data_IF_368337724030
#
_entry.id   IF_368337724030
#
_cell.length_a   1.000
_cell.length_b   1.000
_cell.length_c   1.000
_cell.angle_alpha   90.00
_cell.angle_beta   90.00
_cell.angle_gamma   90.00
#
_symmetry.space_group_name_H-M   'P 1'
#
loop_
_entity.id
_entity.type
_entity.pdbx_description
1 polymer ?
#
# COMPACT_ATOMS: atom_id res chain seq x y z
N UNK A 1 12.89 -24.32 -11.88
CA UNK A 1 12.16 -24.61 -10.60
C UNK A 1 11.18 -23.30 -11.20
N UNK A 2 10.12 -23.90 -11.61
CA UNK A 2 9.14 -22.47 -12.28
C UNK A 2 8.40 -21.92 -11.33
N UNK A 3 9.12 -20.26 -11.55
CA UNK A 3 7.57 -19.48 -10.83
C UNK A 3 6.45 -19.23 -11.75
N UNK A 4 5.26 -19.88 -10.87
CA UNK A 4 3.91 -19.80 -11.11
C UNK A 4 3.51 -18.62 -11.10
N UNK A 5 2.70 -18.57 -12.52
CA UNK A 5 2.18 -17.18 -12.82
C UNK A 5 1.22 -16.27 -11.45
N UNK A 6 1.75 -15.08 -11.38
CA UNK A 6 1.27 -14.87 -10.68
C UNK A 6 -0.10 -14.16 -11.04
N UNK A 7 -1.42 -14.02 -10.06
CA UNK A 7 -2.77 -13.76 -10.70
C UNK A 7 -2.60 -12.05 -10.40
N UNK A 8 -2.24 -11.77 -11.99
CA UNK A 8 -2.75 -10.39 -12.29
C UNK A 8 -4.42 -10.01 -11.79
N UNK A 9 -4.89 -9.82 -11.02
CA UNK A 9 -6.31 -9.30 -11.05
C UNK A 9 -6.21 -7.52 -12.04
N UNK A 10 -6.81 -7.18 -12.78
CA UNK A 10 -7.49 -6.41 -13.14
C UNK A 10 -8.62 -5.99 -12.22
N UNK A 11 -8.53 -4.81 -11.37
CA UNK A 11 -9.87 -4.51 -10.30
C UNK A 11 -10.05 -3.05 -11.55
N UNK A 12 -11.17 -3.02 -11.79
CA UNK A 12 -12.10 -2.00 -12.76
C UNK A 12 -12.05 -1.22 -11.69
N UNK A 13 -11.96 -0.63 -11.60
CA UNK A 13 -12.39 1.10 -10.49
C UNK A 13 -13.62 1.88 -11.71
N UNK A 14 -14.63 1.38 -11.17
CA UNK A 14 -15.59 2.60 -12.44
C UNK A 14 -15.97 3.61 -11.49
N UNK A 15 -15.23 4.59 -11.46
CA UNK A 15 -15.67 5.95 -10.83
C UNK A 15 -16.66 6.69 -12.03
N UNK A 16 -18.00 6.38 -11.84
CA UNK A 16 -18.96 6.99 -12.49
C UNK A 16 -19.75 8.21 -11.36
N UNK A 17 -19.55 9.13 -12.30
CA UNK A 17 -20.27 10.22 -11.44
C UNK A 17 -21.25 10.52 -12.44
N UNK A 18 -22.35 9.50 -13.12
CA UNK A 18 -23.71 10.03 -13.75
C UNK A 18 -24.32 8.43 -13.32
N UNK A 19 -25.32 9.29 -12.57
CA UNK A 19 -26.17 7.86 -11.91
C UNK A 19 -27.36 7.58 -13.02
N UNK A 20 -26.99 6.55 -14.07
CA UNK A 20 -27.83 6.21 -15.14
C UNK A 20 -27.68 4.69 -15.12
N UNK A 21 -28.56 3.60 -13.66
CA UNK A 21 -28.47 2.20 -13.56
C UNK A 21 -28.21 1.40 -15.05
N UNK A 22 -27.31 1.37 -15.40
CA UNK A 22 -27.18 -0.05 -15.88
C UNK A 22 -27.33 -1.24 -14.94
N UNK A 23 -28.23 -2.34 -14.75
CA UNK A 23 -28.28 -3.56 -13.87
C UNK A 23 -26.87 -4.20 -13.51
N UNK A 24 -25.83 -3.26 -14.05
CA UNK A 24 -24.44 -4.22 -14.05
C UNK A 24 -23.00 -3.16 -13.53
N UNK A 25 -23.45 -2.05 -13.42
CA UNK A 25 -22.80 -0.79 -12.76
C UNK A 25 -22.63 -1.18 -11.43
N UNK A 26 -21.25 -1.37 -10.59
CA UNK A 26 -21.31 -1.84 -9.09
C UNK A 26 -19.99 -0.44 -9.01
N UNK A 27 -20.70 0.22 -7.56
CA UNK A 27 -20.50 1.30 -6.92
C UNK A 27 -19.98 0.82 -5.27
N UNK A 28 -18.45 1.10 -5.01
CA UNK A 28 -18.15 0.98 -3.71
C UNK A 28 -17.63 2.47 -3.43
N UNK A 29 -18.15 2.29 -2.03
CA UNK A 29 -18.10 3.52 -1.00
C UNK A 29 -17.42 3.58 0.09
N UNK A 30 -17.57 4.21 0.98
CA UNK A 30 -16.62 4.66 2.30
C UNK A 30 -15.31 4.98 2.52
N UNK A 31 -14.18 4.81 1.31
CA UNK A 31 -13.07 5.25 1.01
C UNK A 31 -13.27 5.88 -0.68
N UNK A 32 -12.03 6.91 -0.67
CA UNK A 32 -11.70 7.71 -1.89
C UNK A 32 -9.96 7.52 -1.84
N UNK A 33 -9.66 8.13 -2.97
CA UNK A 33 -8.18 7.80 -3.18
C UNK A 33 -7.61 6.44 -3.45
N UNK A 34 -8.25 5.02 -3.23
CA UNK A 34 -7.78 4.04 -3.75
C UNK A 34 -6.70 3.83 -4.44
N UNK A 35 -5.69 3.49 -3.79
CA UNK A 35 -4.10 3.11 -4.58
C UNK A 35 -3.49 1.84 -4.74
N UNK A 36 -4.49 0.75 -4.26
CA UNK A 36 -4.06 -0.87 -4.17
C UNK A 36 -5.36 -1.48 -3.91
N UNK A 37 -5.03 -2.50 -4.68
CA UNK A 37 -5.99 -3.75 -4.24
C UNK A 37 -5.82 -5.05 -4.62
N UNK A 38 -6.25 -5.85 -3.79
CA UNK A 38 -5.70 -7.39 -3.92
C UNK A 38 -6.71 -8.34 -3.68
N UNK A 39 -7.23 -9.65 -4.77
CA UNK A 39 -8.09 -10.44 -4.43
C UNK A 39 -8.01 -11.50 -3.45
N UNK A 40 -8.89 -11.44 -2.58
CA UNK A 40 -8.93 -12.89 -1.50
C UNK A 40 -9.49 -14.22 -1.80
N UNK A 41 -10.12 -13.74 -2.79
CA UNK A 41 -11.01 -15.06 -2.76
C UNK A 41 -12.45 -14.55 -3.79
N UNK A 42 -13.27 -15.37 -4.58
CA UNK A 42 -14.48 -15.64 -5.26
C UNK A 42 -14.91 -13.48 -5.57
N UNK A 43 -15.48 -13.23 -4.92
CA UNK A 43 -15.92 -11.97 -5.24
C UNK A 43 -15.27 -10.75 -4.01
N UNK A 44 -13.99 -11.21 -3.07
CA UNK A 44 -13.65 -10.37 -1.89
C UNK A 44 -12.47 -9.82 -2.69
N UNK A 45 -12.47 -8.68 -2.08
CA UNK A 45 -10.55 -8.25 -2.41
C UNK A 45 -10.73 -6.97 -1.00
N UNK A 46 -9.35 -6.99 -0.83
CA UNK A 46 -8.60 -6.10 0.05
C UNK A 46 -8.51 -4.91 -0.95
N UNK A 47 -8.58 -3.19 0.04
CA UNK A 47 -8.36 -2.48 -0.95
C UNK A 47 -7.25 -1.57 0.38
N UNK A 48 -6.87 -0.93 -0.03
CA UNK A 48 -5.91 0.22 0.63
C UNK A 48 -5.84 1.70 0.08
N UNK A 49 -5.58 2.72 0.72
CA UNK A 49 -5.65 4.24 0.34
C UNK A 49 -4.25 4.70 0.83
N UNK A 50 -4.47 6.21 0.48
CA UNK A 50 -2.88 6.73 0.97
C UNK A 50 -3.65 7.57 2.20
N UNK A 51 -4.79 7.84 2.59
CA UNK A 51 -5.16 8.36 3.70
C UNK A 51 -5.10 7.79 5.37
N UNK A 52 -4.90 6.62 5.38
CA UNK A 52 -4.85 6.29 6.49
C UNK A 52 -4.26 4.64 6.29
N UNK A 53 -4.19 3.96 7.48
CA UNK A 53 -3.72 2.42 7.54
C UNK A 53 -4.65 1.49 7.92
N UNK A 54 -6.04 1.49 7.66
CA UNK A 54 -7.30 0.58 7.31
C UNK A 54 -7.21 -0.19 6.06
N UNK A 55 -6.57 -1.16 6.07
CA UNK A 55 -7.07 -2.33 4.93
C UNK A 55 -8.79 -2.56 4.47
N UNK A 56 -9.35 -2.29 4.01
CA UNK A 56 -10.34 -2.36 3.77
C UNK A 56 -11.14 -3.68 3.03
N UNK A 57 -12.21 -4.43 3.44
CA UNK A 57 -12.64 -5.81 2.91
C UNK A 57 -13.40 -5.43 1.79
N UNK A 58 -13.77 -5.52 0.61
CA UNK A 58 -14.79 -5.49 -0.18
C UNK A 58 -15.66 -6.30 -0.46
N UNK A 59 -16.73 -6.67 -1.35
CA UNK A 59 -17.42 -7.78 -1.94
C UNK A 59 -17.79 -6.99 -3.59
N UNK A 60 -17.06 -7.32 -4.53
CA UNK A 60 -17.08 -6.99 -5.68
C UNK A 60 -18.23 -7.66 -6.44
N UNK A 61 -19.09 -7.98 -5.68
CA UNK A 61 -20.68 -8.58 -6.37
C UNK A 61 -21.97 -7.74 -5.80
N UNK A 62 -21.22 -6.79 -5.06
CA UNK A 62 -22.17 -5.47 -4.36
C UNK A 62 -21.79 -4.09 -4.44
N UNK A 63 -23.05 -3.47 -4.81
CA UNK A 63 -22.28 -1.61 -4.45
C UNK A 63 -22.43 -1.61 -3.07
N UNK A 64 -21.44 -0.53 -2.49
CA UNK A 64 -21.63 0.05 -1.09
C UNK A 64 -20.51 0.36 -0.12
N UNK A 65 -20.80 0.00 1.45
CA UNK A 65 -19.60 0.11 2.40
C UNK A 65 -18.71 -1.01 2.34
N UNK A 66 -17.68 -0.53 2.58
CA UNK A 66 -16.56 -2.11 2.78
C UNK A 66 -17.31 -3.33 3.59
N UNK A 67 -17.04 -4.32 3.74
CA UNK A 67 -17.51 -5.66 4.35
C UNK A 67 -17.03 -4.91 5.67
N UNK A 68 -15.68 -4.84 6.07
CA UNK A 68 -15.14 -4.36 7.43
C UNK A 68 -13.46 -3.98 6.85
N UNK A 69 -12.89 -3.16 7.97
CA UNK A 69 -11.76 -2.89 7.94
C UNK A 69 -11.04 -2.87 9.30
N UNK A 70 -9.21 -3.31 8.38
CA UNK A 70 -8.11 -3.81 9.64
C UNK A 70 -7.46 -2.54 9.60
N UNK A 71 -7.29 -1.64 10.91
CA UNK A 71 -6.52 -0.69 11.42
C UNK A 71 -5.55 -1.43 11.78
N UNK A 72 -4.42 -0.97 10.95
CA UNK A 72 -3.19 -1.69 11.27
C UNK A 72 -2.09 0.03 12.03
N UNK A 73 -2.53 0.82 12.31
CA UNK A 73 -1.89 1.82 12.76
C UNK A 73 -1.10 1.61 14.12
N UNK A 74 -1.82 1.03 15.20
CA UNK A 74 -1.08 0.47 16.20
C UNK A 74 0.65 -0.36 16.19
N UNK A 75 0.33 -1.33 15.13
CA UNK A 75 1.26 -2.08 14.70
C UNK A 75 2.70 -1.69 13.60
N UNK A 76 2.38 -0.29 13.39
CA UNK A 76 3.11 0.24 12.16
C UNK A 76 3.96 0.89 13.23
N UNK A 77 3.96 1.10 14.03
CA UNK A 77 4.88 1.82 14.71
C UNK A 77 5.50 3.48 14.31
N UNK A 78 4.46 4.16 13.98
CA UNK A 78 4.50 5.46 13.16
C UNK A 78 4.73 6.20 14.47
N UNK A 79 5.39 7.61 14.28
CA UNK A 79 6.01 8.57 14.79
C UNK A 79 6.23 9.86 14.71
N UNK A 80 5.51 10.19 13.31
CA UNK A 80 5.69 11.53 12.45
C UNK A 80 3.95 11.81 12.40
N UNK A 81 4.03 13.45 12.83
CA UNK A 81 2.68 13.44 13.11
C UNK A 81 2.27 15.09 12.27
N UNK A 82 1.38 15.26 11.60
CA UNK A 82 0.91 16.51 11.20
C UNK A 82 1.29 17.66 12.01
N UNK A 83 2.09 18.06 12.78
CA UNK A 83 2.10 19.37 13.70
C UNK A 83 0.62 19.11 14.27
N UNK A 84 -0.37 19.10 14.26
CA UNK A 84 -1.69 18.95 15.04
C UNK A 84 -1.46 17.66 16.02
N UNK A 85 -0.45 16.96 15.77
CA UNK A 85 -0.59 15.97 17.30
C UNK A 85 -1.12 14.39 16.42
N UNK A 86 -2.22 14.45 15.18
CA UNK A 86 -2.50 13.69 14.18
C UNK A 86 -1.45 13.00 13.54
N UNK A 87 -1.15 11.16 13.76
CA UNK A 87 -0.04 10.49 12.86
C UNK A 87 -0.28 10.17 11.64
N UNK A 88 0.79 10.78 10.55
CA UNK A 88 1.27 10.93 9.38
C UNK A 88 0.49 9.41 8.97
N UNK A 89 0.27 9.07 7.59
CA UNK A 89 -0.27 8.47 7.36
C UNK A 89 1.17 7.12 6.35
N UNK A 90 0.70 6.18 6.26
CA UNK A 90 2.08 5.43 5.40
C UNK A 90 2.02 5.83 4.24
N UNK A 91 0.80 5.72 3.75
CA UNK A 91 0.82 6.43 2.01
C UNK A 91 0.83 5.02 1.12
N UNK A 92 -0.37 4.42 1.65
CA UNK A 92 -0.15 3.28 0.79
C UNK A 92 -0.24 2.99 -0.77
N UNK A 93 0.55 2.24 -1.33
CA UNK A 93 0.96 2.68 -2.79
C UNK A 93 0.51 1.49 -3.84
N UNK A 94 1.14 0.58 -3.28
CA UNK A 94 1.02 -0.98 -3.65
C UNK A 94 1.18 -2.36 -2.80
N UNK A 95 0.63 -3.49 -3.26
CA UNK A 95 0.32 -4.56 -2.57
C UNK A 95 0.67 -5.38 -3.22
N UNK A 96 1.23 -6.57 -2.82
CA UNK A 96 1.62 -8.18 -3.41
C UNK A 96 1.59 -9.21 -2.84
N UNK A 97 1.11 -10.16 -3.38
CA UNK A 97 0.52 -11.65 -2.80
C UNK A 97 0.96 -12.98 -3.27
N UNK A 98 1.87 -13.50 -2.07
CA UNK A 98 2.60 -15.02 -2.05
C UNK A 98 1.85 -15.83 -1.31
N UNK A 99 1.37 -16.80 -1.95
CA UNK A 99 0.67 -17.34 -0.67
C UNK A 99 -0.83 -16.90 -0.33
N UNK A 100 -1.02 -17.31 0.91
CA UNK A 100 -1.85 -16.58 2.07
C UNK A 100 -0.78 -15.29 2.43
N UNK A 101 0.04 -14.53 2.46
CA UNK A 101 0.76 -14.01 2.76
C UNK A 101 0.58 -12.37 2.00
N UNK A 102 -0.02 -11.29 2.09
CA UNK A 102 0.10 -9.72 1.37
C UNK A 102 1.26 -9.24 1.59
N UNK A 103 1.80 -8.53 1.37
CA UNK A 103 2.94 -7.31 1.49
C UNK A 103 2.09 -6.27 0.92
N UNK A 104 2.40 -5.00 1.73
CA UNK A 104 2.30 -3.96 1.59
C UNK A 104 3.08 -2.91 1.66
N UNK A 105 3.40 -1.82 0.44
CA UNK A 105 4.20 -0.76 0.17
C UNK A 105 3.56 0.60 0.99
N UNK A 106 4.40 1.21 1.42
CA UNK A 106 4.04 2.65 1.60
C UNK A 106 4.67 3.40 0.51
N UNK A 107 4.48 4.64 -0.04
CA UNK A 107 5.35 5.38 -1.01
C UNK A 107 6.37 5.30 -1.23
N UNK A 108 7.31 5.29 0.32
CA UNK A 108 8.59 5.28 0.02
C UNK A 108 9.10 6.85 -0.53
N UNK A 109 8.07 7.66 -0.07
CA UNK A 109 8.30 9.15 -1.00
C UNK A 109 8.69 10.18 0.12
N UNK A 110 9.67 10.72 -0.29
CA UNK A 110 9.24 12.11 0.64
C UNK A 110 8.27 13.22 0.51
N UNK A 111 8.24 14.06 1.34
CA UNK A 111 7.16 15.07 1.72
C UNK A 111 7.29 16.13 0.10
N UNK A 112 6.78 16.39 -0.44
CA UNK A 112 6.51 17.57 -1.44
C UNK A 112 8.06 18.51 -1.29
N UNK A 113 8.69 19.42 -0.21
CA UNK A 113 9.58 19.85 0.00
C UNK A 113 10.57 19.08 0.70
N UNK A 114 10.45 18.05 0.36
CA UNK A 114 11.95 17.14 0.13
C UNK A 114 12.04 16.15 1.63
N UNK A 115 11.37 16.90 2.94
CA UNK A 115 11.84 16.23 3.89
C UNK A 115 11.55 15.07 3.75
N UNK A 116 12.38 13.92 4.95
CA UNK A 116 12.12 12.69 4.77
C UNK A 116 10.48 12.12 5.83
N UNK A 117 9.85 11.44 4.98
CA UNK A 117 9.19 10.69 5.67
C UNK A 117 8.87 9.57 5.99
N UNK A 118 9.65 9.17 6.98
CA UNK A 118 9.60 7.38 7.67
C UNK A 118 8.65 7.00 7.85
N UNK A 119 7.34 7.73 8.38
CA UNK A 119 6.42 7.02 7.89
C UNK A 119 6.03 6.02 6.60
N UNK A 120 5.94 6.27 5.30
CA UNK A 120 5.96 6.18 4.51
C UNK A 120 6.70 5.06 3.92
N UNK A 121 7.83 5.11 4.60
CA UNK A 121 9.15 3.39 4.29
C UNK A 121 8.94 2.45 4.80
N UNK A 122 7.11 2.32 5.22
CA UNK A 122 6.86 0.68 6.04
C UNK A 122 6.62 0.18 4.41
N UNK A 123 7.19 -1.23 4.51
CA UNK A 123 6.66 -2.59 4.11
C UNK A 123 6.59 -3.40 5.29
N UNK A 124 4.92 -3.63 5.22
CA UNK A 124 4.47 -4.80 6.63
C UNK A 124 3.92 -6.16 5.48
N UNK A 125 3.45 -6.95 5.95
CA UNK A 125 2.88 -7.75 5.49
C UNK A 125 1.46 -8.74 6.90
N UNK A 126 0.79 -9.27 5.87
CA UNK A 126 -0.66 -9.70 6.77
C UNK A 126 -0.87 -10.96 5.96
N UNK A 127 -1.34 -11.64 7.12
CA UNK A 127 -1.86 -13.13 6.15
C UNK A 127 -3.05 -12.87 6.50
N UNK A 128 -3.95 -13.64 5.11
CA UNK A 128 -5.02 -14.24 4.74
C UNK A 128 -5.82 -15.12 5.83
N UNK A 129 -6.83 -14.74 6.63
CA UNK A 129 -7.35 -16.21 7.35
C UNK A 129 -8.90 -16.33 7.12
N UNK A 130 -9.30 -16.99 7.23
CA UNK A 130 -11.15 -17.21 6.73
C UNK A 130 -11.41 -17.53 4.86
N UNK A 131 -12.51 -16.86 4.58
CA UNK A 131 -12.74 -16.76 3.72
C UNK A 131 -13.89 -15.80 3.03
N UNK A 132 -14.49 -15.52 2.00
CA UNK A 132 -15.29 -14.10 1.97
C UNK A 132 -15.33 -12.94 3.14
N UNK A 133 -16.81 -12.97 3.09
CA UNK A 133 -17.35 -12.03 4.47
C UNK A 133 -16.52 -12.65 5.96
N UNK A 134 -15.81 -13.40 5.79
CA UNK A 134 -15.72 -13.87 7.21
C UNK A 134 -13.92 -13.90 6.73
N UNK A 135 -13.43 -13.16 5.84
CA UNK A 135 -12.26 -12.96 5.98
C UNK A 135 -11.39 -12.10 6.94
N UNK A 136 -10.05 -12.26 7.58
CA UNK A 136 -9.54 -11.57 8.76
C UNK A 136 -8.29 -10.91 8.29
N UNK A 137 -7.24 -10.70 8.69
CA UNK A 137 -5.95 -10.39 8.48
C UNK A 137 -5.23 -10.39 10.32
N UNK A 138 -4.00 -11.20 9.65
CA UNK A 138 -3.14 -11.42 11.05
C UNK A 138 -2.00 -10.56 11.00
N UNK A 139 -1.90 -9.17 11.22
CA UNK A 139 -0.14 -8.84 10.92
C UNK A 139 0.89 -9.89 11.68
N UNK A 140 1.72 -9.19 10.25
CA UNK A 140 3.08 -10.44 10.17
C UNK A 140 4.45 -9.27 10.91
N UNK A 141 4.18 -8.62 10.52
CA UNK A 141 5.79 -7.68 10.74
C UNK A 141 6.03 -6.52 9.84
N UNK A 142 7.12 -5.93 9.84
CA UNK A 142 7.26 -4.58 8.76
C UNK A 142 8.82 -4.60 8.66
N UNK A 143 9.11 -4.19 7.81
CA UNK A 143 10.70 -3.75 7.22
C UNK A 143 10.55 -2.29 6.73
N UNK A 144 11.27 -1.48 7.09
CA UNK A 144 11.30 0.04 7.54
C UNK A 144 12.77 0.48 6.66
N UNK A 145 13.51 -0.34 5.93
CA UNK A 145 14.79 0.61 5.21
C UNK A 145 15.14 0.22 3.85
N UNK A 146 13.58 -0.04 2.78
CA UNK A 146 13.46 -0.44 1.87
C UNK A 146 14.11 0.65 0.88
N UNK A 147 13.67 2.37 0.95
CA UNK A 147 14.63 3.00 0.46
C UNK A 147 16.13 3.61 0.81
N UNK A 148 16.46 3.17 1.97
CA UNK A 148 18.07 2.79 2.34
C UNK A 148 18.48 2.41 1.46
N UNK A 149 17.85 0.85 1.45
CA UNK A 149 18.58 -0.51 0.60
C UNK A 149 18.98 -0.03 -0.33
N UNK A 150 17.61 0.15 -1.10
CA UNK A 150 18.06 0.45 -2.98
C UNK A 150 18.98 2.25 -2.64
N UNK A 151 19.28 2.94 -1.88
CA UNK A 151 20.51 3.91 -1.87
C UNK A 151 21.80 2.77 -1.93
N UNK A 152 21.85 2.57 -0.91
CA UNK A 152 22.63 1.87 -0.04
C UNK A 152 23.33 0.45 -1.41
N UNK A 153 22.36 0.04 -2.44
CA UNK A 153 22.44 -0.70 -3.69
C UNK A 153 23.07 0.11 -4.64
N UNK A 154 22.56 1.56 -5.09
CA UNK A 154 23.27 2.40 -6.00
C UNK A 154 24.94 2.79 -5.36
N UNK A 155 24.73 3.33 -4.29
CA UNK A 155 26.17 3.55 -3.99
C UNK A 155 27.22 2.92 -3.86
N UNK A 156 27.03 1.53 -3.92
CA UNK A 156 28.05 0.74 -3.05
C UNK A 156 28.38 -0.42 -4.46
N UNK A 157 27.80 0.20 -5.70
CA UNK A 157 27.94 -0.39 -6.81
C UNK A 157 27.35 -1.77 -6.64
N UNK A 158 26.17 -2.04 -5.94
CA UNK A 158 25.09 -3.45 -6.42
C UNK A 158 24.97 -3.90 -7.58
N UNK A 159 24.96 -2.96 -8.58
CA UNK A 159 24.39 -2.77 -9.54
C UNK A 159 25.28 -3.19 -10.46
N UNK A 160 26.75 -3.23 -10.57
CA UNK A 160 27.67 -3.18 -11.37
C UNK A 160 27.77 -2.29 -12.53
N UNK A 161 27.15 -1.22 -12.37
CA UNK A 161 27.35 0.04 -13.29
C UNK A 161 28.22 1.05 -12.46
N UNK A 162 29.10 1.15 -11.63
CA UNK A 162 29.98 2.00 -10.91
C UNK A 162 29.02 2.54 -9.85
N UNK A 163 29.93 2.98 -9.02
CA UNK A 163 29.23 3.67 -7.38
C UNK A 163 28.44 4.77 -7.80
N UNK A 164 27.45 4.67 -7.10
CA UNK A 164 26.36 5.86 -7.27
C UNK A 164 25.66 6.40 -8.74
N UNK A 165 26.33 4.99 -9.85
CA UNK A 165 25.68 5.45 -10.96
C UNK A 165 24.25 5.97 -11.23
N UNK A 166 23.23 6.19 -10.51
CA UNK A 166 21.69 6.13 -10.57
C UNK A 166 21.91 7.17 -9.48
N UNK A 167 22.73 8.00 -8.81
CA UNK A 167 22.65 9.00 -7.84
C UNK A 167 21.63 9.34 -7.14
N UNK A 168 21.38 8.04 -6.55
CA UNK A 168 19.94 8.31 -5.67
C UNK A 168 20.00 8.62 -4.44
N UNK A 169 21.51 8.82 -3.44
CA UNK A 169 21.53 9.41 -2.62
C UNK A 169 21.43 10.65 -2.40
N UNK A 170 21.71 11.17 -3.61
CA UNK A 170 21.31 12.69 -3.81
C UNK A 170 19.79 13.64 -3.89
N UNK A 171 18.96 12.23 -4.52
CA UNK A 171 17.33 12.62 -4.49
C UNK A 171 17.00 12.27 -3.48
N UNK A 172 17.00 11.45 -2.47
CA UNK A 172 16.14 10.58 -1.58
C UNK A 172 16.64 12.00 -0.61
N UNK A 173 17.96 11.80 -0.49
CA UNK A 173 18.85 12.86 0.83
C UNK A 173 18.69 14.41 0.70
N UNK A 174 17.99 15.07 -0.09
CA UNK A 174 18.09 16.58 -0.48
C UNK A 174 17.35 17.20 0.72
N UNK A 175 18.71 17.42 1.46
CA UNK A 175 18.45 18.81 2.84
C UNK A 175 17.89 19.61 2.26
N UNK A 176 17.02 20.22 1.83
CA UNK A 176 16.72 21.81 1.83
C UNK A 176 17.47 22.21 2.76
N UNK A 177 18.54 23.07 2.75
CA UNK A 177 18.93 24.15 3.40
C UNK A 177 17.95 25.36 3.28
N UNK A 178 17.15 25.45 4.77
CA UNK A 178 16.43 26.62 4.44
C UNK A 178 17.52 28.06 4.43
#
# INVERSE_FOLDING_TARGET
>A
MALTQGDIAFISFNADEDGWSTATTQFLTGTSDASTAIPVGGTFFLEADDENQVLHLYDDSKSGLPVTGFDFTSSLGLNQTDGSGVLREVDLEASTKVGNRIFWLGSQSNSDDGKNRPNRDRVFATDINGTGAATTLSYVGRYDFLKEDIINWDVNNGHGKGANYYGLAGRFNRTYAK
#
